data_IF_442568087164
#
_entry.id   IF_442568087164
#
_cell.length_a   1.000
_cell.length_b   1.000
_cell.length_c   1.000
_cell.angle_alpha   90.00
_cell.angle_beta   90.00
_cell.angle_gamma   90.00
#
_symmetry.space_group_name_H-M   'P 1'
#
loop_
_entity.id
_entity.type
_entity.pdbx_description
1 polymer ?
#
# COMPACT_ATOMS: atom_id res chain seq x y z
N UNK A 1 4.14 -17.25 -5.56
CA UNK A 1 4.73 -16.71 -4.44
C UNK A 1 3.92 -15.73 -3.56
N UNK A 2 3.48 -15.30 -2.26
CA UNK A 2 2.65 -14.73 -1.16
C UNK A 2 3.39 -13.75 -1.63
N UNK A 3 2.56 -12.43 -1.73
CA UNK A 3 2.97 -10.96 -1.76
C UNK A 3 2.84 -10.68 -0.40
N UNK A 4 3.79 -10.78 0.41
CA UNK A 4 4.29 -10.23 1.78
C UNK A 4 3.39 -8.97 1.41
N UNK A 5 2.96 -8.48 2.57
CA UNK A 5 1.79 -6.93 2.51
C UNK A 5 3.16 -6.08 2.46
N UNK A 6 3.64 -5.43 1.32
CA UNK A 6 4.42 -4.78 1.66
C UNK A 6 4.03 -3.16 1.61
N UNK A 7 4.34 -2.23 2.23
CA UNK A 7 3.61 -1.27 2.02
C UNK A 7 3.76 -0.39 0.58
N UNK A 8 4.15 -0.75 0.08
CA UNK A 8 4.21 -0.20 -1.49
C UNK A 8 2.22 -1.40 -1.93
N UNK A 9 2.06 -2.57 -1.47
CA UNK A 9 0.84 -2.66 -2.68
C UNK A 9 -0.34 -2.42 -1.59
N UNK A 10 0.10 -2.14 -0.50
CA UNK A 10 -0.82 -1.22 0.76
C UNK A 10 -1.64 0.53 0.08
N UNK A 11 -0.45 0.97 0.24
CA UNK A 11 -0.57 2.23 -0.80
C UNK A 11 -1.22 2.36 -2.46
N UNK A 12 -0.41 1.15 -3.19
CA UNK A 12 -1.20 0.76 -4.33
C UNK A 12 -2.56 0.37 -4.53
N UNK A 13 -2.72 -0.04 -3.45
CA UNK A 13 -4.50 -0.31 -3.05
C UNK A 13 -4.98 0.64 -2.52
N UNK A 14 -4.85 1.55 -1.84
CA UNK A 14 -4.97 2.58 -1.09
C UNK A 14 -5.28 3.61 -2.38
N UNK A 15 -4.63 3.99 -3.54
CA UNK A 15 -4.69 4.79 -4.24
C UNK A 15 -5.96 4.90 -5.17
N UNK A 16 -5.71 3.08 -5.81
CA UNK A 16 -6.46 2.62 -7.06
C UNK A 16 -7.96 2.16 -6.43
N UNK A 17 -8.12 1.45 -4.94
CA UNK A 17 -9.46 1.14 -4.30
C UNK A 17 -10.02 2.29 -4.00
N UNK A 18 -8.98 2.42 -2.84
CA UNK A 18 -10.35 3.55 -2.46
C UNK A 18 -10.30 5.18 -2.56
N UNK A 19 -9.18 5.94 -2.78
CA UNK A 19 -9.34 7.14 -3.48
C UNK A 19 -9.95 7.19 -4.87
N UNK A 20 -9.24 6.45 -5.27
CA UNK A 20 -10.07 6.42 -7.32
C UNK A 20 -11.57 6.29 -6.92
N UNK A 21 -11.93 4.76 -6.65
CA UNK A 21 -12.95 4.09 -6.92
C UNK A 21 -13.87 4.22 -5.91
N UNK A 22 -13.82 4.59 -4.50
CA UNK A 22 -14.89 4.54 -3.15
C UNK A 22 -14.85 6.19 -2.76
N UNK A 23 -13.88 7.14 -3.38
CA UNK A 23 -13.61 8.35 -2.95
C UNK A 23 -14.35 9.50 -3.85
N UNK A 24 -13.43 8.77 -4.77
CA UNK A 24 -13.68 9.55 -6.39
C UNK A 24 -13.11 11.33 -5.75
N UNK A 25 -11.69 10.97 -5.17
CA UNK A 25 -11.28 12.71 -4.65
C UNK A 25 -10.56 13.41 -5.90
N UNK A 26 -10.64 14.78 -5.91
CA UNK A 26 -10.33 15.02 -6.99
C UNK A 26 -8.75 14.92 -7.40
N UNK A 27 -8.13 14.70 -8.61
CA UNK A 27 -7.07 14.88 -9.26
C UNK A 27 -5.96 15.70 -8.62
N UNK A 28 -6.09 16.83 -7.80
CA UNK A 28 -5.31 17.52 -7.50
C UNK A 28 -5.22 17.25 -5.63
N UNK A 29 -6.10 16.31 -5.20
CA UNK A 29 -6.13 15.62 -4.14
C UNK A 29 -5.29 14.59 -4.04
N UNK A 30 -5.38 13.86 -5.04
CA UNK A 30 -4.57 12.27 -5.39
C UNK A 30 -2.93 12.78 -5.61
N UNK A 31 -2.91 13.93 -6.24
CA UNK A 31 -1.43 14.20 -6.69
C UNK A 31 -0.71 14.71 -5.05
N UNK A 32 -1.65 15.66 -3.74
CA UNK A 32 -1.29 15.98 -2.56
C UNK A 32 -0.58 14.45 -1.94
N UNK A 33 -1.63 13.53 -2.05
CA UNK A 33 -1.37 12.40 -1.45
C UNK A 33 -0.30 12.01 -1.21
N UNK A 34 0.33 11.73 -3.21
CA UNK A 34 1.18 11.03 -3.79
C UNK A 34 2.43 11.52 -3.46
N UNK A 35 2.47 13.14 -3.11
CA UNK A 35 3.83 13.77 -2.53
C UNK A 35 3.99 14.16 -1.44
N UNK A 36 2.88 13.81 -0.19
CA UNK A 36 2.85 13.37 1.20
C UNK A 36 3.61 11.76 1.02
N UNK A 37 2.80 11.00 0.56
CA UNK A 37 3.38 9.18 1.05
C UNK A 37 5.33 9.39 -0.25
N UNK A 38 5.68 10.18 -0.71
CA UNK A 38 6.97 10.68 -1.66
C UNK A 38 8.07 10.89 -0.25
N UNK A 39 7.42 11.91 0.03
CA UNK A 39 7.82 12.45 1.52
C UNK A 39 8.01 11.96 2.39
N UNK A 40 7.52 10.79 2.91
CA UNK A 40 6.99 10.46 3.51
C UNK A 40 8.79 9.58 3.85
N UNK A 41 8.54 8.89 2.69
CA UNK A 41 9.58 7.56 2.05
C UNK A 41 10.71 7.97 2.42
N UNK A 42 11.15 8.67 1.36
CA UNK A 42 12.39 9.51 1.26
C UNK A 42 12.72 9.83 3.01
N UNK A 43 12.07 10.74 3.83
CA UNK A 43 12.62 10.34 5.42
C UNK A 43 12.62 9.56 5.72
N UNK A 44 11.97 8.23 5.52
CA UNK A 44 12.19 6.85 5.84
C UNK A 44 13.29 6.22 5.73
N UNK A 45 13.94 6.54 4.19
CA UNK A 45 14.84 6.08 4.28
C UNK A 45 16.40 6.64 4.80
N UNK A 46 16.12 8.04 4.64
CA UNK A 46 17.17 8.60 5.55
C UNK A 46 17.47 8.33 7.59
N UNK A 47 16.05 8.65 7.60
CA UNK A 47 15.95 7.85 9.42
C UNK A 47 16.16 6.91 9.79
N UNK A 48 15.71 5.52 8.96
CA UNK A 48 15.78 4.20 9.14
C UNK A 48 16.99 3.52 8.25
N UNK A 49 17.38 4.21 6.82
CA UNK A 49 18.48 3.64 6.32
C UNK A 49 17.96 2.05 5.52
N UNK A 50 16.87 2.36 5.34
CA UNK A 50 16.31 0.91 4.86
C UNK A 50 15.39 1.60 3.62
N UNK A 51 15.28 0.52 2.48
CA UNK A 51 14.95 1.03 1.33
C UNK A 51 13.39 1.00 1.16
N UNK A 52 12.79 1.72 0.86
CA UNK A 52 10.90 1.93 0.35
C UNK A 52 10.72 0.38 0.40
N UNK A 53 11.18 -0.42 -0.21
CA UNK A 53 10.81 -1.85 -0.22
C UNK A 53 11.07 -2.60 0.59
N UNK A 54 11.95 -2.36 1.46
CA UNK A 54 11.91 -3.08 3.14
C UNK A 54 11.01 -2.62 4.07
N UNK A 55 10.21 -1.50 4.15
CA UNK A 55 9.87 -0.50 4.79
C UNK A 55 8.08 -1.07 5.12
N UNK A 56 8.48 -1.76 6.62
CA UNK A 56 6.96 -2.38 7.21
C UNK A 56 5.66 -1.17 7.38
N UNK A 57 4.51 -1.32 7.64
CA UNK A 57 3.31 0.09 8.46
C UNK A 57 3.94 -0.39 9.56
N UNK A 58 4.98 -1.63 10.23
CA UNK A 58 4.81 -1.10 12.05
C UNK A 58 6.38 -0.24 11.94
N UNK A 59 6.99 0.27 11.12
CA UNK A 59 8.56 0.99 10.99
C UNK A 59 7.29 2.33 11.05
N UNK A 60 6.38 2.52 10.83
CA UNK A 60 5.77 4.15 10.67
C UNK A 60 5.09 4.23 12.08
N UNK A 61 5.22 4.47 13.09
CA UNK A 61 5.09 4.31 14.39
C UNK A 61 4.48 6.20 14.45
N UNK A 62 3.81 6.34 15.15
CA UNK A 62 3.59 8.05 16.22
C UNK A 62 4.74 9.07 16.16
N UNK A 63 5.38 8.07 16.82
CA UNK A 63 6.92 9.46 16.75
C UNK A 63 7.47 9.06 15.96
N UNK A 64 7.73 8.45 14.48
CA UNK A 64 8.35 8.34 13.14
C UNK A 64 7.70 9.36 12.57
N UNK A 65 6.10 9.48 12.45
CA UNK A 65 5.12 10.81 12.24
C UNK A 65 5.08 11.85 12.93
N UNK A 66 5.65 12.12 13.88
CA UNK A 66 5.59 13.12 14.75
C UNK A 66 6.94 14.05 14.08
N UNK A 67 7.55 13.07 14.08
CA UNK A 67 9.04 13.85 13.58
C UNK A 67 9.19 14.25 12.14
N UNK A 68 8.39 13.28 10.78
CA UNK A 68 8.31 13.28 10.04
C UNK A 68 7.38 15.01 10.07
N UNK A 69 6.31 15.29 10.65
CA UNK A 69 5.57 16.20 10.36
C UNK A 69 6.13 17.85 10.94
N UNK A 70 7.33 17.17 12.02
CA UNK A 70 8.02 18.66 12.46
C UNK A 70 9.42 19.02 11.30
N UNK A 71 9.97 17.97 11.05
CA UNK A 71 10.82 18.08 9.63
C UNK A 71 10.09 18.75 8.55
N UNK A 72 8.64 18.82 8.11
CA UNK A 72 8.06 19.11 7.25
C UNK A 72 7.77 21.17 7.84
N UNK A 73 7.64 21.08 8.80
CA UNK A 73 7.40 22.56 9.24
C UNK A 73 8.77 23.08 9.62
N UNK A 74 9.40 22.89 10.03
CA UNK A 74 10.84 23.04 10.17
C UNK A 74 11.80 23.64 8.49
N UNK A 75 11.61 22.57 8.00
CA UNK A 75 12.98 22.61 6.82
C UNK A 75 12.36 22.77 5.38
N UNK A 76 10.34 22.82 5.25
CA UNK A 76 10.05 23.61 4.19
C UNK A 76 8.68 24.38 4.29
N UNK A 77 9.03 24.87 5.83
CA UNK A 77 7.92 25.87 5.90
C UNK A 77 6.58 25.51 5.41
N UNK A 78 6.30 24.64 5.37
CA UNK A 78 4.85 24.03 5.49
C UNK A 78 4.09 24.18 6.57
N UNK A 79 2.85 25.16 5.97
CA UNK A 79 1.97 25.87 6.79
C UNK A 79 1.19 24.76 7.76
N UNK A 80 -0.12 24.91 8.42
CA UNK A 80 -0.61 24.11 9.73
C UNK A 80 -1.66 23.51 8.80
N UNK A 81 -1.83 24.22 7.82
CA UNK A 81 -3.13 23.92 7.16
C UNK A 81 -2.34 22.22 5.63
N UNK A 82 -1.30 22.42 5.59
CA UNK A 82 -0.66 21.45 4.85
C UNK A 82 -0.03 20.40 5.70
N UNK A 83 0.15 20.88 6.76
CA UNK A 83 0.49 19.60 7.83
C UNK A 83 -0.98 18.96 8.09
N UNK A 84 -1.93 19.38 8.70
CA UNK A 84 -2.91 18.74 8.60
C UNK A 84 -3.57 17.95 7.70
N UNK A 85 -3.73 18.62 6.21
CA UNK A 85 -3.80 17.77 5.00
C UNK A 85 -3.14 16.59 4.71
N UNK A 86 -1.38 16.63 5.17
CA UNK A 86 -0.28 15.77 4.98
C UNK A 86 -1.01 14.47 6.39
N UNK A 87 -1.41 14.69 7.05
CA UNK A 87 -1.93 13.97 8.06
C UNK A 87 -3.21 13.26 8.20
N UNK A 88 -3.70 13.97 7.57
CA UNK A 88 -5.10 13.36 6.99
C UNK A 88 -4.77 12.00 5.71
N UNK A 89 -3.96 12.65 5.21
CA UNK A 89 -3.84 11.33 4.29
C UNK A 89 -2.91 10.16 4.98
N UNK A 90 -1.88 10.43 6.00
CA UNK A 90 -1.28 9.50 6.95
C UNK A 90 -2.72 8.68 7.60
N UNK A 91 -3.20 8.98 8.17
CA UNK A 91 -4.06 8.52 9.26
C UNK A 91 -4.72 7.81 8.31
N UNK A 92 -5.71 8.21 7.23
CA UNK A 92 -6.82 7.76 6.39
C UNK A 92 -5.77 6.16 5.60
N UNK A 93 -4.40 6.11 5.41
CA UNK A 93 -3.68 5.08 4.89
C UNK A 93 -3.62 4.13 6.53
N UNK A 94 -3.27 4.52 7.18
CA UNK A 94 -3.37 3.89 8.62
C UNK A 94 -4.96 2.97 8.71
N UNK A 95 -5.53 4.06 8.53
CA UNK A 95 -6.78 3.14 8.90
C UNK A 95 -7.44 2.13 7.94
N UNK A 96 -6.70 2.33 6.53
CA UNK A 96 -7.35 1.80 5.37
C UNK A 96 -6.28 0.02 5.49
N UNK A 97 -5.52 0.33 6.21
CA UNK A 97 -4.23 -0.34 6.30
C UNK A 97 -4.63 -1.53 7.74
N UNK A 98 -5.32 -0.93 8.75
CA UNK A 98 -5.84 -1.69 9.73
C UNK A 98 -7.52 -2.81 8.94
N UNK A 99 -8.19 -2.40 8.25
CA UNK A 99 -9.76 -2.91 7.91
C UNK A 99 -8.65 -4.19 6.12
N UNK A 100 -7.54 -3.29 5.88
CA UNK A 100 -7.32 -4.25 4.78
C UNK A 100 -6.45 -5.84 5.62
N UNK A 101 -6.02 -5.47 6.51
CA UNK A 101 -5.11 -6.36 7.37
C UNK A 101 -6.25 -7.10 8.32
N UNK A 102 -8.04 -7.03 9.06
CA UNK A 102 -8.72 -7.53 9.06
C UNK A 102 -9.15 -8.01 8.24
N UNK A 103 -9.70 -7.81 6.77
CA UNK A 103 -9.65 -8.42 5.65
C UNK A 103 -9.20 -9.73 5.25
N UNK A 104 -7.87 -9.86 6.01
CA UNK A 104 -6.99 -11.19 5.78
C UNK A 104 -8.09 -12.42 6.28
N UNK A 105 -9.17 -11.88 7.00
CA UNK A 105 -9.88 -13.12 7.74
C UNK A 105 -11.13 -13.27 6.80
N UNK A 106 -11.31 -12.11 6.30
CA UNK A 106 -12.62 -12.41 5.65
C UNK A 106 -11.57 -13.10 4.12
N UNK A 107 -10.92 -12.97 3.62
CA UNK A 107 -10.40 -13.37 2.10
C UNK A 107 -9.93 -14.89 2.08
N UNK A 108 -9.72 -15.53 3.58
CA UNK A 108 -9.28 -16.57 3.44
C UNK A 108 -11.01 -17.45 4.01
N UNK A 109 -12.27 -16.67 3.99
CA UNK A 109 -13.38 -17.28 3.90
C UNK A 109 -13.91 -17.29 2.57
N UNK A 110 -13.40 -16.62 1.81
CA UNK A 110 -13.85 -15.90 0.30
C UNK A 110 -13.82 -17.03 -0.17
N UNK A 111 -12.20 -17.56 -0.25
CA UNK A 111 -11.51 -18.51 -0.77
C UNK A 111 -11.93 -19.85 -0.24
N UNK A 112 -13.23 -20.12 0.43
CA UNK A 112 -13.23 -21.17 0.16
C UNK A 112 -13.63 -22.26 -1.53
N UNK A 113 -12.62 -23.22 -1.53
CA UNK A 113 -13.30 -23.94 -2.90
C UNK A 113 -11.74 -23.78 -3.73
N UNK A 114 -10.43 -24.73 -3.73
CA UNK A 114 -9.47 -25.23 -4.35
C UNK A 114 -9.67 -26.53 -4.45
N UNK A 115 -9.65 -27.45 -4.66
CA UNK A 115 -9.70 -28.71 -4.53
C UNK A 115 -8.27 -29.39 -4.58
N UNK A 116 -8.16 -30.29 -2.78
CA UNK A 116 -6.55 -30.36 -3.20
C UNK A 116 -5.88 -31.45 -4.16
N UNK A 117 -5.02 -30.77 -4.90
CA UNK A 117 -3.65 -31.81 -5.79
C UNK A 117 -4.36 -33.12 -5.60
N UNK A 118 -3.96 -33.61 -7.06
CA UNK A 118 -3.54 -35.04 -7.12
C UNK A 118 -3.55 -35.37 -8.87
N UNK A 119 -2.10 -35.52 -9.18
CA UNK A 119 -2.50 -35.95 -10.80
C UNK A 119 -2.24 -35.75 -11.98
N UNK A 120 -1.27 -34.83 -12.42
CA UNK A 120 -0.56 -35.27 -13.91
C UNK A 120 -0.80 -36.49 -14.55
N UNK A 121 -1.51 -37.08 -15.80
CA UNK A 121 -0.17 -36.98 -16.66
C UNK A 121 -0.66 -36.47 -18.36
N UNK A 122 0.23 -35.86 -18.90
CA UNK A 122 0.50 -36.03 -20.61
C UNK A 122 -0.29 -36.46 -21.35
N UNK A 123 -0.67 -35.01 -22.05
CA UNK A 123 -1.57 -35.09 -23.24
C UNK A 123 -0.95 -33.84 -23.84
N UNK A 124 0.73 -33.74 -24.46
CA UNK A 124 1.05 -32.95 -25.08
C UNK A 124 2.10 -33.97 -26.23
N UNK A 125 1.37 -34.61 -27.32
CA UNK A 125 2.34 -35.00 -27.96
C UNK A 125 1.64 -34.84 -29.30
N UNK A 126 1.95 -33.69 -30.07
CA UNK A 126 2.02 -33.66 -31.74
C UNK A 126 0.82 -34.07 -32.28
N UNK A 127 0.63 -32.87 -33.07
CA UNK A 127 0.25 -32.78 -34.21
C UNK A 127 0.99 -33.75 -35.34
N UNK A 128 -0.32 -34.17 -36.16
CA UNK A 128 -0.08 -34.33 -37.85
C UNK A 128 -1.57 -34.99 -38.46
N UNK A 129 -2.20 -34.24 -39.08
CA UNK A 129 -2.37 -34.28 -40.96
C UNK A 129 -3.04 -35.64 -40.95
N UNK A 130 -4.38 -35.97 -41.39
CA UNK A 130 -4.75 -37.07 -42.26
C UNK A 130 -6.28 -36.45 -42.80
N UNK A 131 -6.45 -36.17 -43.90
CA UNK A 131 -7.51 -36.08 -44.97
C UNK A 131 -6.55 -36.52 -46.65
#
# INVERSE_FOLDING_TARGET
MKPACNVATLIERFFTERLMRQRNVSANTIASYRDTFRLLFLFAQVQLRKPPSALALTDLDATFIGAFLTDLEVKRGASAKTRNLRLTAIVALARYGEHALDQRTVCRLVKGHEPEEGSEPRVWRTRTMRR
#
